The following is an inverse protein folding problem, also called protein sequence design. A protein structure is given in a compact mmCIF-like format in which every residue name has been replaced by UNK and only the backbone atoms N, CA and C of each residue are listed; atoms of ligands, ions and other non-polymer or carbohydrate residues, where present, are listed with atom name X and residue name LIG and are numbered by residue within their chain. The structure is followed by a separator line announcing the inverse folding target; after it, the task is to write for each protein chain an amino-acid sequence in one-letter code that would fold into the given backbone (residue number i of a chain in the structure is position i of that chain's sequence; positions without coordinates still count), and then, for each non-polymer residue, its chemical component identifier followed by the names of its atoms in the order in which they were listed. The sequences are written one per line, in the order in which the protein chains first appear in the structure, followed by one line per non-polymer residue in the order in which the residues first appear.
data_IF_136543711830
#
_entry.id   IF_136543711830
#
_cell.length_a   1.000
_cell.length_b   1.000
_cell.length_c   1.000
_cell.angle_alpha   90.00
_cell.angle_beta   90.00
_cell.angle_gamma   90.00
#
_symmetry.space_group_name_H-M   'P 1'
#
loop_
_entity.id
_entity.type
_entity.pdbx_description
1 polymer ?
#
# COMPACT_ATOMS: atom_id res chain seq x y z
N UNK A 1 2.47 -15.91 23.37
CA UNK A 1 2.27 -14.70 22.60
C UNK A 1 0.92 -14.60 22.02
N UNK A 2 0.08 -13.32 22.92
CA UNK A 2 -0.76 -13.20 22.14
C UNK A 2 -0.89 -12.96 20.70
N UNK A 3 -1.81 -13.71 20.19
CA UNK A 3 -2.35 -13.46 18.59
C UNK A 3 -2.86 -12.53 18.07
N UNK A 4 -1.63 -11.49 17.47
CA UNK A 4 -2.39 -10.63 17.08
C UNK A 4 -3.70 -10.67 15.71
N UNK A 5 -4.31 -9.98 16.12
CA UNK A 5 -5.94 -9.87 14.77
C UNK A 5 -6.11 -8.56 14.15
N UNK A 6 -5.61 -8.41 13.20
CA UNK A 6 -5.52 -7.10 12.52
C UNK A 6 -5.98 -7.22 11.14
N UNK A 7 -7.42 -6.17 11.03
CA UNK A 7 -8.11 -6.09 9.63
C UNK A 7 -7.47 -4.81 9.13
N UNK A 8 -7.26 -5.08 7.97
CA UNK A 8 -6.35 -4.18 7.02
C UNK A 8 -7.12 -4.24 5.23
N UNK A 9 -7.32 -2.59 5.24
CA UNK A 9 -7.66 -1.97 3.70
C UNK A 9 -7.14 -1.27 3.30
N UNK A 10 -7.26 -1.34 1.92
CA UNK A 10 -6.59 -0.75 0.42
C UNK A 10 -7.39 -0.53 -0.77
N UNK A 11 -7.41 0.75 -0.74
CA UNK A 11 -8.60 1.68 -2.12
C UNK A 11 -7.92 2.74 -2.75
N UNK A 12 -6.35 2.86 -2.55
CA UNK A 12 -5.53 3.89 -2.89
C UNK A 12 -5.91 3.33 -4.62
N UNK A 13 -5.90 2.27 -5.33
CA UNK A 13 -5.85 2.42 -6.67
C UNK A 13 -7.15 1.72 -7.66
N UNK A 14 -7.19 1.14 -8.36
CA UNK A 14 -8.41 1.11 -9.06
C UNK A 14 -9.15 -0.14 -8.50
N UNK A 15 -7.76 -1.37 -7.55
CA UNK A 15 -8.39 -2.31 -6.67
C UNK A 15 -8.92 -1.84 -5.36
N UNK A 16 -10.15 -2.69 -4.96
CA UNK A 16 -10.48 -2.31 -3.29
C UNK A 16 -10.20 -3.90 -2.44
N UNK A 17 -9.68 -3.36 -1.42
CA UNK A 17 -9.32 -4.81 -0.66
C UNK A 17 -9.41 -4.51 0.71
N UNK A 18 -10.43 -5.71 1.32
CA UNK A 18 -10.15 -5.68 2.72
C UNK A 18 -9.49 -7.13 3.14
N UNK A 19 -8.18 -7.15 4.16
CA UNK A 19 -7.98 -8.47 4.63
C UNK A 19 -7.68 -8.34 6.50
N UNK A 20 -8.00 -9.71 6.76
CA UNK A 20 -7.72 -9.97 8.01
C UNK A 20 -6.64 -10.96 8.17
N UNK A 21 -5.74 -10.54 9.42
CA UNK A 21 -4.56 -11.01 9.85
C UNK A 21 -4.69 -11.94 11.39
N UNK A 22 -4.62 -13.38 11.09
CA UNK A 22 -4.95 -13.81 12.30
C UNK A 22 -3.52 -14.88 12.48
N UNK A 23 -2.61 -14.89 13.46
CA UNK A 23 -1.91 -15.85 13.94
C UNK A 23 -0.78 -16.09 12.70
N UNK A 24 -0.50 -14.82 11.67
CA UNK A 24 0.20 -15.30 10.29
C UNK A 24 -0.09 -15.87 9.12
N UNK A 25 -1.44 -15.90 9.25
CA UNK A 25 -2.60 -16.65 8.62
C UNK A 25 -3.16 -15.11 7.63
N UNK A 26 -3.71 -14.46 6.74
CA UNK A 26 -4.50 -14.06 5.92
C UNK A 26 -5.62 -14.07 5.00
N UNK A 27 -6.31 -13.98 5.38
CA UNK A 27 -7.52 -14.04 4.57
C UNK A 27 -8.02 -12.80 3.65
N UNK A 28 -8.30 -12.80 2.91
CA UNK A 28 -8.53 -11.15 1.79
C UNK A 28 -9.62 -11.10 1.30
N UNK A 29 -10.07 -10.32 1.08
CA UNK A 29 -11.43 -10.49 -0.16
C UNK A 29 -11.25 -9.20 -0.79
N UNK A 30 -10.86 -9.29 -2.14
CA UNK A 30 -10.25 -8.43 -3.63
C UNK A 30 -11.44 -7.82 -4.79
N UNK A 31 -11.40 -7.04 -5.61
CA UNK A 31 -12.00 -6.84 -6.53
C UNK A 31 -11.15 -5.75 -7.34
N UNK A 32 -11.33 -5.75 -8.34
CA UNK A 32 -10.77 -4.57 -9.36
C UNK A 32 -12.23 -3.43 -9.87
N UNK A 33 -12.39 -2.86 -9.27
CA UNK A 33 -13.81 -2.25 -8.68
C UNK A 33 -13.51 -0.74 -9.14
N UNK A 34 -12.72 -0.29 -9.94
CA UNK A 34 -13.06 1.52 -10.04
C UNK A 34 -14.22 1.95 -9.90
N UNK A 35 -13.61 3.30 -9.00
CA UNK A 35 -15.15 4.06 -8.71
C UNK A 35 -16.60 3.11 -7.31
N UNK A 36 -16.17 1.77 -7.07
CA UNK A 36 -16.69 1.20 -6.32
C UNK A 36 -16.16 1.11 -4.64
N UNK A 37 -15.30 1.59 -4.58
CA UNK A 37 -14.67 1.40 -3.21
C UNK A 37 -15.23 1.76 -2.55
N UNK A 38 -16.48 2.62 -2.05
CA UNK A 38 -17.47 2.84 -0.89
C UNK A 38 -18.54 2.31 -0.93
N UNK A 39 -18.86 1.22 -1.76
CA UNK A 39 -19.95 0.51 -1.83
C UNK A 39 -19.04 -0.79 -1.55
N UNK A 40 -18.15 -1.02 -1.31
CA UNK A 40 -17.73 -2.32 -1.21
C UNK A 40 -17.04 -2.48 -0.12
N UNK A 41 -16.10 -1.78 0.49
CA UNK A 41 -15.51 -1.83 1.48
C UNK A 41 -15.55 -2.27 2.64
N UNK A 42 -16.85 -2.09 3.18
CA UNK A 42 -17.45 -2.10 4.65
C UNK A 42 -18.52 -3.55 4.16
N UNK A 43 -18.54 -3.81 3.21
CA UNK A 43 -18.80 -5.56 3.01
C UNK A 43 -18.25 -6.12 2.95
N UNK A 44 -16.72 -6.03 2.46
CA UNK A 44 -15.45 -6.66 2.26
C UNK A 44 -15.45 -6.96 3.70
N UNK A 45 -15.24 -6.05 4.19
CA UNK A 45 -14.71 -6.03 6.20
C UNK A 45 -15.89 -7.36 6.83
N UNK A 46 -17.36 -6.76 6.92
CA UNK A 46 -18.09 -7.61 7.22
C UNK A 46 -17.98 -8.90 7.18
N UNK A 47 -17.98 -9.31 5.49
CA UNK A 47 -17.62 -11.12 4.98
C UNK A 47 -16.54 -11.41 5.74
N UNK A 48 -15.21 -10.57 5.84
CA UNK A 48 -14.04 -11.11 6.52
C UNK A 48 -14.37 -12.06 8.44
N UNK A 49 -14.79 -10.56 8.89
CA UNK A 49 -15.01 -11.21 9.86
C UNK A 49 -16.36 -11.87 10.06
N UNK A 50 -17.17 -11.92 9.63
CA UNK A 50 -17.86 -13.27 9.47
C UNK A 50 -17.24 -14.24 9.63
N UNK A 51 -16.68 -14.58 8.44
CA UNK A 51 -15.73 -16.05 7.82
C UNK A 51 -14.99 -16.21 9.63
N UNK A 52 -14.49 -15.32 9.95
CA UNK A 52 -13.63 -15.75 11.03
C UNK A 52 -14.32 -15.78 12.87
N UNK A 53 -15.51 -15.65 12.53
CA UNK A 53 -16.54 -15.42 13.69
C UNK A 53 -15.89 -14.61 15.00
N UNK A 54 -15.27 -13.42 13.89
CA UNK A 54 -15.01 -12.45 15.29
C UNK A 54 -16.00 -11.07 15.35
N UNK A 55 -16.17 -10.23 15.83
CA UNK A 55 -16.52 -8.53 16.33
C UNK A 55 -15.23 -8.08 16.05
N UNK A 56 -15.75 -7.00 15.44
CA UNK A 56 -14.98 -5.63 15.36
C UNK A 56 -13.98 -5.46 16.78
N UNK A 57 -14.60 -5.44 17.68
CA UNK A 57 -14.35 -5.29 18.95
C UNK A 57 -13.10 -6.63 19.89
N UNK A 58 -12.93 -7.64 18.60
CA UNK A 58 -12.11 -8.31 18.96
C UNK A 58 -11.17 -8.36 18.66
N UNK A 59 -10.64 -7.42 17.23
CA UNK A 59 -9.47 -7.05 16.70
C UNK A 59 -8.32 -6.35 17.94
N UNK A 60 -7.21 -6.66 17.48
CA UNK A 60 -6.13 -5.98 18.12
C UNK A 60 -5.71 -4.21 17.73
N UNK A 61 -5.85 -4.50 16.25
CA UNK A 61 -5.31 -2.99 15.59
C UNK A 61 -6.35 -3.07 13.64
N UNK A 62 -6.10 -1.83 13.39
CA UNK A 62 -6.57 -1.73 11.86
C UNK A 62 -5.50 -0.95 11.24
N UNK A 63 -4.43 -1.59 10.08
CA UNK A 63 -3.85 -1.22 9.36
C UNK A 63 -4.83 -1.00 8.09
N UNK A 64 -3.96 0.40 7.86
CA UNK A 64 -4.42 0.82 6.41
C UNK A 64 -3.47 1.54 4.87
N UNK A 65 -4.15 1.58 3.75
CA UNK A 65 -3.27 2.11 3.30
C UNK A 65 -3.72 3.88 3.01
N UNK A 66 -2.38 4.12 3.09
CA UNK A 66 -2.52 5.78 3.64
C UNK A 66 -1.87 6.85 2.41
N UNK A 67 -1.85 5.55 1.15
CA UNK A 67 -1.17 6.39 -0.20
C UNK A 67 0.07 6.52 -0.12
N UNK A 68 0.92 6.88 -1.02
CA UNK A 68 -0.22 7.83 -2.28
C UNK A 68 -0.75 7.10 -2.90
N UNK A 69 -1.91 7.76 -3.42
CA UNK A 69 -2.78 7.20 -4.34
C UNK A 69 -3.96 7.92 -5.08
N UNK A 70 -5.39 7.40 -5.58
CA UNK A 70 -6.14 7.87 -6.03
C UNK A 70 -7.27 9.06 -5.07
N UNK A 71 -7.06 10.37 -4.93
CA UNK A 71 -7.80 11.32 -4.36
C UNK A 71 -9.07 10.78 -3.40
N UNK A 72 -9.59 10.25 -4.13
CA UNK A 72 -10.72 9.18 -3.20
C UNK A 72 -10.58 8.32 -2.93
N UNK A 73 -9.65 7.49 -3.84
CA UNK A 73 -9.44 6.35 -2.97
C UNK A 73 -8.61 6.19 -1.58
N UNK A 74 -7.41 6.74 -1.61
CA UNK A 74 -6.97 7.20 -0.07
C UNK A 74 -7.85 7.62 0.83
N UNK A 75 -8.63 8.30 0.87
CA UNK A 75 -10.14 9.07 1.68
C UNK A 75 -10.89 7.81 1.81
N UNK A 76 -11.37 7.47 1.23
CA UNK A 76 -12.34 5.89 1.10
C UNK A 76 -11.22 5.31 2.44
N UNK A 77 -10.07 4.72 2.57
CA UNK A 77 -9.28 4.01 3.10
C UNK A 77 -9.31 4.62 4.70
N UNK A 78 -8.84 5.42 4.70
CA UNK A 78 -8.50 6.59 5.73
C UNK A 78 -10.22 6.52 6.97
N UNK A 79 -10.77 7.22 5.85
CA UNK A 79 -12.38 7.68 6.22
C UNK A 79 -12.71 6.33 6.96
N UNK A 80 -12.42 5.02 6.50
CA UNK A 80 -13.13 3.99 6.60
C UNK A 80 -12.22 3.44 8.36
N UNK A 81 -11.25 3.56 7.93
CA UNK A 81 -10.26 2.98 9.36
C UNK A 81 -10.59 3.84 10.45
N UNK A 82 -10.56 5.42 9.98
CA UNK A 82 -10.78 6.52 11.26
C UNK A 82 -12.43 5.56 12.12
N UNK A 83 -13.33 5.30 11.05
CA UNK A 83 -15.01 5.30 12.12
C UNK A 83 -14.96 3.64 12.47
N UNK A 84 -14.08 2.67 11.92
CA UNK A 84 -14.00 1.41 12.61
C UNK A 84 -13.22 1.41 13.94
N UNK A 85 -11.99 2.05 13.84
CA UNK A 85 -10.93 1.70 14.91
C UNK A 85 -11.30 3.00 15.93
N UNK A 86 -12.60 3.69 15.63
CA UNK A 86 -13.40 4.89 16.68
C UNK A 86 -14.02 4.61 17.15
N UNK A 87 -15.14 3.15 16.63
CA UNK A 87 -15.76 3.02 17.23
C UNK A 87 -15.91 1.88 18.37
N UNK A 88 -14.42 1.12 17.76
CA UNK A 88 -14.13 0.01 18.60
C UNK A 88 -12.88 -0.26 19.39
N UNK A 89 -12.25 1.39 19.64
CA UNK A 89 -11.24 1.62 20.41
C UNK A 89 -9.88 1.37 19.95
N UNK A 90 -10.05 1.29 18.73
CA UNK A 90 -8.58 0.20 17.88
C UNK A 90 -7.32 1.27 17.58
N UNK A 91 -6.42 1.33 17.91
CA UNK A 91 -4.78 1.61 17.21
C UNK A 91 -4.94 1.16 16.50
N UNK A 92 -4.67 2.54 14.86
CA UNK A 92 -4.25 2.17 13.50
C UNK A 92 -2.64 1.98 13.34
N UNK A 93 -2.78 1.78 12.16
CA UNK A 93 -1.16 1.30 11.86
C UNK A 93 -1.21 2.04 10.16
N UNK A 94 -0.77 2.84 10.11
CA UNK A 94 -0.76 3.30 8.38
C UNK A 94 0.58 2.66 7.63
N UNK A 95 0.22 2.16 6.28
CA UNK A 95 1.20 1.80 5.24
C UNK A 95 0.86 2.15 4.09
N UNK A 96 2.00 2.52 3.79
CA UNK A 96 2.04 3.33 2.01
C UNK A 96 1.69 2.51 1.11
N UNK A 97 1.08 2.86 0.59
CA UNK A 97 0.81 1.71 -1.01
C UNK A 97 1.65 1.56 -1.83
N UNK A 98 2.75 2.44 -1.85
CA UNK A 98 4.47 1.69 -2.46
C UNK A 98 5.09 0.74 -1.71
N UNK A 99 5.22 0.75 -0.41
CA UNK A 99 4.94 -0.32 0.57
C UNK A 99 4.57 -1.94 0.18
N UNK A 100 2.88 -1.42 0.00
CA UNK A 100 2.05 -2.41 0.01
C UNK A 100 2.57 -3.34 -1.51
N UNK A 101 2.46 -2.53 -2.77
CA UNK A 101 3.35 -2.85 -3.77
C UNK A 101 4.42 -3.61 -4.06
N UNK A 102 4.87 -2.84 -2.88
CA UNK A 102 6.60 -3.56 -3.10
C UNK A 102 6.26 -5.15 -2.30
N UNK A 103 5.62 -5.52 -1.03
CA UNK A 103 4.89 -5.94 -0.95
C UNK A 103 4.57 -7.29 -1.46
N UNK A 104 3.56 -7.25 -2.25
CA UNK A 104 2.93 -8.00 -3.18
C UNK A 104 3.97 -8.24 -4.42
N UNK A 105 5.33 -7.43 -4.65
CA UNK A 105 6.17 -8.10 -5.74
C UNK A 105 6.85 -9.02 -5.16
N UNK A 106 7.07 -8.93 -3.78
CA UNK A 106 8.09 -9.89 -2.65
C UNK A 106 7.44 -11.01 -2.52
N UNK A 107 5.93 -10.95 -2.46
CA UNK A 107 5.61 -12.06 -2.33
C UNK A 107 5.15 -13.56 -4.04
N UNK A 108 4.51 -12.33 -4.81
CA UNK A 108 4.20 -12.90 -6.40
C UNK A 108 5.52 -13.30 -7.05
N UNK A 109 6.41 -12.59 -6.93
CA UNK A 109 7.23 -12.78 -7.88
C UNK A 109 8.95 -13.31 -7.22
N UNK A 110 8.54 -13.52 -5.95
CA UNK A 110 9.78 -14.17 -4.95
C UNK A 110 10.93 -12.40 -5.03
N UNK A 111 10.69 -11.44 -4.72
CA UNK A 111 11.46 -10.42 -4.94
C UNK A 111 12.15 -10.17 -3.94
N UNK A 112 13.63 -9.96 -4.02
CA UNK A 112 14.32 -9.59 -3.15
C UNK A 112 14.43 -8.31 -2.64
N UNK A 113 14.06 -7.48 -3.94
CA UNK A 113 14.00 -6.08 -4.13
C UNK A 113 13.24 -5.20 -5.34
N UNK A 114 12.69 -4.14 -5.14
CA UNK A 114 11.32 -3.70 -5.58
C UNK A 114 11.59 -2.48 -6.04
N UNK A 115 11.65 -1.82 -7.11
CA UNK A 115 11.19 -0.34 -7.61
C UNK A 115 9.71 -0.29 -7.46
N UNK A 116 9.09 0.57 -6.63
CA UNK A 116 7.55 0.69 -6.82
C UNK A 116 7.53 2.05 -7.74
N UNK A 117 6.40 1.49 -8.60
CA UNK A 117 6.00 3.04 -9.36
C UNK A 117 4.88 2.92 -9.37
N UNK A 118 3.88 4.21 -9.01
CA UNK A 118 2.80 4.29 -9.17
C UNK A 118 2.71 5.88 -10.23
N UNK A 119 1.67 5.65 -11.32
CA UNK A 119 1.28 6.74 -12.33
C UNK A 119 0.76 7.96 -10.94
N UNK A 120 1.50 9.21 -11.20
CA UNK A 120 1.21 10.19 -9.81
C UNK A 120 0.12 10.78 -10.73
N UNK A 121 -0.47 11.15 -11.80
CA UNK A 121 -0.68 11.82 -13.20
C UNK A 121 0.54 13.25 -13.22
N UNK A 122 0.09 14.17 -14.24
CA UNK A 122 0.67 15.27 -14.35
C UNK A 122 2.45 14.86 -14.69
N UNK A 123 2.07 14.19 -15.53
CA UNK A 123 4.27 13.95 -16.00
C UNK A 123 4.85 13.17 -14.85
N UNK A 124 4.14 12.63 -13.99
CA UNK A 124 5.42 12.26 -12.76
C UNK A 124 5.10 11.01 -11.75
N UNK A 125 5.49 10.26 -11.01
CA UNK A 125 5.57 9.12 -10.52
C UNK A 125 5.77 9.23 -9.57
N UNK A 126 4.76 8.77 -7.88
CA UNK A 126 5.24 8.07 -7.09
C UNK A 126 6.08 6.62 -7.16
N UNK A 127 7.34 7.40 -6.67
CA UNK A 127 8.52 6.27 -6.52
C UNK A 127 8.55 5.70 -5.10
N UNK A 128 9.24 4.33 -4.71
CA UNK A 128 9.78 4.60 -3.54
C UNK A 128 10.85 2.74 -4.58
N UNK A 129 11.58 2.79 -3.56
CA UNK A 129 12.55 1.70 -3.22
C UNK A 129 12.85 1.03 -2.46
N UNK A 130 13.00 -0.16 -2.51
CA UNK A 130 12.22 -1.21 -0.98
C UNK A 130 13.46 -2.91 -1.48
N UNK A 131 13.73 -3.15 -0.23
CA UNK A 131 14.57 -4.01 -0.22
C UNK A 131 13.93 -5.32 0.72
N UNK A 132 13.50 -6.39 0.56
CA UNK A 132 13.25 -7.38 1.74
C UNK A 132 14.47 -7.05 3.12
N UNK A 133 13.09 -7.12 3.77
CA UNK A 133 14.02 -7.64 5.62
C UNK A 133 14.44 -9.08 5.74
N UNK A 134 14.85 -8.96 7.05
CA UNK A 134 14.96 -10.60 7.18
C UNK A 134 13.57 -10.96 7.87
N UNK A 135 12.59 -10.33 8.20
CA UNK A 135 11.28 -10.85 8.65
C UNK A 135 10.54 -11.02 7.37
N UNK A 136 11.18 -10.74 5.80
CA UNK A 136 10.40 -11.14 4.46
C UNK A 136 9.48 -9.83 3.85
N UNK A 137 9.64 -8.85 4.74
CA UNK A 137 8.87 -8.02 4.56
C UNK A 137 9.32 -6.36 3.70
N UNK A 138 8.91 -5.70 2.68
CA UNK A 138 9.22 -4.77 2.45
C UNK A 138 10.06 -3.08 3.31
N UNK A 139 11.02 -3.51 3.20
CA UNK A 139 11.56 -2.05 3.87
C UNK A 139 12.14 -0.53 3.22
N UNK A 140 12.42 0.07 3.21
CA UNK A 140 12.07 1.22 2.38
C UNK A 140 13.81 1.59 2.22
N UNK A 141 14.42 2.11 1.21
CA UNK A 141 15.78 2.67 0.92
C UNK A 141 15.47 3.79 1.00
N UNK A 142 15.94 4.63 1.64
CA UNK A 142 15.66 6.26 1.79
C UNK A 142 14.63 6.92 2.16
N UNK A 143 13.84 7.50 0.75
CA UNK A 143 12.49 8.61 1.08
C UNK A 143 11.43 7.64 -0.30
N UNK A 144 10.06 7.99 0.00
CA UNK A 144 9.17 7.82 -1.19
C UNK A 144 8.97 9.24 -1.08
N UNK A 145 8.94 9.75 -2.80
CA UNK A 145 9.33 10.38 -3.22
C UNK A 145 8.05 10.54 -4.82
N UNK A 146 7.74 11.38 -5.03
CA UNK A 146 6.92 12.29 -5.81
C UNK A 146 8.01 12.76 -7.46
N UNK A 147 7.97 12.32 -8.87
CA UNK A 147 9.08 13.09 -9.42
C UNK A 147 8.64 12.95 -10.72
N UNK A 148 9.50 14.10 -11.66
CA UNK A 148 9.01 13.30 -13.05
C UNK A 148 10.07 12.04 -12.95
N UNK A 149 9.68 10.86 -14.10
CA UNK A 149 10.09 9.89 -14.42
C UNK A 149 11.83 10.41 -14.63
N UNK A 150 12.33 11.23 -15.25
CA UNK A 150 13.62 11.14 -15.85
C UNK A 150 14.52 11.57 -14.60
N UNK A 151 13.73 11.78 -13.69
CA UNK A 151 14.35 12.45 -12.21
C UNK A 151 14.72 11.43 -11.00
N UNK A 152 13.58 10.57 -11.12
CA UNK A 152 13.70 9.77 -10.25
C UNK A 152 15.27 8.69 -9.92
N UNK A 153 15.35 8.57 -8.52
CA UNK A 153 16.81 7.96 -8.29
C UNK A 153 16.53 6.58 -8.76
N UNK A 154 17.13 5.55 -9.36
CA UNK A 154 17.04 4.59 -9.53
C UNK A 154 18.31 3.83 -8.87
N UNK A 155 18.17 2.98 -7.98
CA UNK A 155 19.29 2.50 -7.39
C UNK A 155 20.13 1.62 -8.12
N UNK A 156 21.26 1.47 -7.46
CA UNK A 156 23.05 0.55 -8.19
C UNK A 156 22.14 -0.80 -8.12
N UNK A 157 23.21 -1.61 -8.82
CA UNK A 157 23.11 -3.39 -8.38
C UNK A 157 21.98 -3.82 -9.49
N UNK A 158 21.92 -5.13 -9.59
CA UNK A 158 21.42 -5.72 -10.45
C UNK A 158 20.15 -6.63 -9.58
N UNK A 159 19.11 -7.51 -10.82
CA UNK A 159 18.00 -8.41 -9.78
C UNK A 159 16.94 -7.52 -9.75
N UNK A 160 16.77 -6.16 -9.46
CA UNK A 160 15.84 -5.56 -9.27
C UNK A 160 14.26 -5.89 -10.02
N UNK A 161 13.35 -5.78 -9.56
CA UNK A 161 11.41 -6.23 -10.18
C UNK A 161 11.20 -4.50 -10.19
N UNK A 162 10.79 -4.42 -10.98
CA UNK A 162 9.93 -3.03 -11.26
C UNK A 162 8.24 -3.64 -11.30
N UNK A 163 7.75 -2.83 -10.16
CA UNK A 163 6.26 -3.44 -9.95
C UNK A 163 5.61 -1.73 -10.07
N UNK A 164 4.48 -1.89 -10.56
CA UNK A 164 3.42 -0.73 -10.86
C UNK A 164 3.06 0.28 -11.97
N UNK A 165 1.91 0.86 -11.88
CA UNK A 165 1.23 1.46 -13.12
C UNK A 165 1.94 2.67 -13.49
N UNK A 166 3.15 3.13 -13.00
CA UNK A 166 4.32 4.02 -13.05
C UNK A 166 5.02 3.28 -14.36
N UNK A 167 5.09 2.17 -14.12
CA UNK A 167 5.63 1.46 -15.24
C UNK A 167 5.63 1.24 -16.46
N UNK A 168 4.26 1.01 -16.42
CA UNK A 168 3.44 1.08 -18.16
C UNK A 168 3.56 2.73 -18.34
N UNK A 169 2.98 3.63 -17.80
CA UNK A 169 2.49 5.20 -18.05
C UNK A 169 3.94 5.71 -18.68
N UNK A 170 5.11 5.43 -17.79
CA UNK A 170 6.03 6.12 -18.29
C UNK A 170 7.15 5.09 -18.39
N UNK A 171 6.93 4.09 -19.34
CA UNK A 171 7.90 2.85 -19.70
C UNK A 171 9.19 3.73 -20.62
N UNK A 172 8.82 4.28 -21.39
CA UNK A 172 9.75 4.84 -22.45
C UNK A 172 10.80 5.66 -21.83
N UNK A 173 10.21 6.40 -20.28
CA UNK A 173 11.84 6.77 -19.97
C UNK A 173 12.40 6.39 -18.48
N UNK A 174 11.45 5.00 -18.24
CA UNK A 174 11.49 4.52 -16.79
C UNK A 174 12.74 3.41 -16.95
N UNK A 175 12.29 2.79 -18.37
CA UNK A 175 13.11 1.28 -18.84
C UNK A 175 14.60 1.61 -18.87
N UNK A 176 14.61 2.89 -19.88
CA UNK A 176 16.03 2.50 -20.33
C UNK A 176 17.02 3.42 -19.16
N UNK A 177 16.49 3.95 -18.39
CA UNK A 177 17.23 4.28 -16.88
C UNK A 177 17.53 3.37 -15.94
N UNK A 178 16.82 2.41 -16.02
CA UNK A 178 16.76 1.30 -15.30
C UNK A 178 17.62 -0.02 -16.00
N UNK A 179 17.48 -0.04 -17.17
CA UNK A 179 18.23 -0.51 -18.24
C UNK A 179 18.33 -2.51 -17.79
N UNK A 180 19.65 -2.85 -18.00
CA UNK A 180 19.49 -4.18 -17.40
C UNK A 180 20.12 -4.44 -15.98
N UNK A 181 19.63 -3.95 -15.00
CA UNK A 181 19.35 -3.57 -13.47
C UNK A 181 18.18 -4.47 -13.50
N UNK A 182 17.12 -4.04 -14.56
CA UNK A 182 15.39 -5.32 -14.08
C UNK A 182 15.69 -6.97 -14.44
N UNK A 183 15.27 -7.38 -13.83
CA UNK A 183 15.07 -8.91 -13.85
C UNK A 183 13.75 -9.48 -14.63
N UNK A 184 12.59 -8.43 -13.70
CA UNK A 184 11.27 -8.33 -13.94
C UNK A 184 10.52 -7.20 -14.21
N UNK A 185 9.83 -6.74 -14.94
CA UNK A 185 8.63 -5.90 -14.99
C UNK A 185 7.30 -6.33 -14.37
N UNK A 186 6.38 -5.83 -13.39
CA UNK A 186 5.32 -5.66 -13.11
C UNK A 186 4.22 -5.02 -13.29
N UNK A 187 3.70 -4.42 -14.01
CA UNK A 187 3.14 -3.10 -14.78
C UNK A 187 1.53 -2.75 -14.35
N UNK A 188 1.06 -4.24 -14.01
CA UNK A 188 -0.18 -4.69 -13.64
C UNK A 188 -0.38 -4.95 -11.97
N UNK A 189 0.43 -4.87 -11.34
CA UNK A 189 0.85 -4.94 -10.04
C UNK A 189 -0.11 -3.85 -8.89
N UNK A 190 -1.15 -4.55 -8.62
CA UNK A 190 -1.85 -3.51 -7.92
C UNK A 190 -1.80 -3.63 -5.99
N UNK A 191 -1.58 -2.74 -5.43
CA UNK A 191 -1.31 -3.00 -4.31
C UNK A 191 -2.38 -3.06 -3.15
N UNK A 192 -2.18 -4.43 -2.68
CA UNK A 192 -3.05 -5.36 -1.82
C UNK A 192 -3.43 -5.34 -0.30
N UNK A 193 -4.99 -4.99 0.12
CA UNK A 193 -5.04 -5.27 1.89
C UNK A 193 -4.58 -6.47 2.34
N UNK A 194 -3.79 -7.61 1.58
CA UNK A 194 -3.21 -9.26 2.16
C UNK A 194 -1.67 -8.03 2.38
N UNK A 195 -1.42 -7.63 1.55
CA UNK A 195 -0.05 -6.65 1.79
C UNK A 195 0.05 -5.64 3.32
N UNK A 196 -0.69 -4.95 3.17
CA UNK A 196 -1.23 -3.97 4.51
C UNK A 196 -1.07 -4.73 5.33
N UNK A 197 -1.84 -6.07 5.40
CA UNK A 197 -1.97 -6.59 7.00
C UNK A 197 -0.73 -7.46 7.43
N UNK A 198 -0.13 -7.86 6.14
CA UNK A 198 1.39 -8.65 6.98
C UNK A 198 2.10 -7.31 7.37
N UNK A 199 2.41 -6.06 6.65
CA UNK A 199 3.08 -4.85 7.42
C UNK A 199 2.16 -4.29 8.30
N UNK A 200 1.57 -4.24 8.68
CA UNK A 200 0.65 -3.66 9.80
C UNK A 200 0.47 -4.67 10.86
N UNK A 201 0.57 -5.68 10.93
CA UNK A 201 1.02 -6.99 11.84
C UNK A 201 2.21 -7.04 12.52
N UNK A 202 3.59 -6.68 11.82
CA UNK A 202 4.43 -6.54 11.98
C UNK A 202 4.88 -5.07 12.71
N UNK A 203 4.34 -4.37 12.38
CA UNK A 203 3.93 -2.49 13.08
C UNK A 203 3.78 -2.50 13.97
N UNK A 204 2.47 -3.07 14.32
CA UNK A 204 1.80 -3.82 15.46
C UNK A 204 2.57 -4.48 16.90
N UNK A 205 3.17 -5.23 16.14
CA UNK A 205 4.15 -5.88 17.02
C UNK A 205 5.13 -5.09 17.71
N UNK A 206 5.67 -3.94 16.63
CA UNK A 206 6.71 -3.41 17.12
C UNK A 206 6.45 -1.73 18.05
N UNK A 207 4.93 -2.23 17.81
CA UNK A 207 4.40 -1.20 18.63
C UNK A 207 4.10 0.71 17.77
N UNK A 208 3.85 0.42 16.68
CA UNK A 208 4.21 1.61 16.17
C UNK A 208 3.04 1.84 15.34
N UNK A 209 2.17 2.67 16.17
CA UNK A 209 0.63 2.73 16.17
C UNK A 209 0.37 4.21 16.56
N UNK A 210 -0.88 4.55 15.92
CA UNK A 210 -1.71 5.56 15.99
C UNK A 210 -3.05 5.92 16.79
N UNK A 211 -3.50 6.55 16.75
CA UNK A 211 -4.65 6.58 17.09
C UNK A 211 -5.75 6.81 16.28
N UNK A 212 -7.59 6.82 16.43
CA UNK A 212 -8.17 6.46 15.26
C UNK A 212 -8.27 7.74 14.34
N UNK A 213 -8.33 8.97 15.25
CA UNK A 213 -8.04 10.57 14.52
C UNK A 213 -6.82 10.13 13.57
N UNK A 214 -5.46 9.29 13.76
CA UNK A 214 -4.21 9.48 13.02
C UNK A 214 -4.38 8.71 11.67
N UNK A 215 -5.50 8.21 11.56
CA UNK A 215 -5.62 7.58 10.09
C UNK A 215 -6.34 8.75 9.01
N UNK A 216 -5.29 9.83 8.34
CA UNK A 216 -5.14 10.35 7.15
C UNK A 216 -4.48 10.15 6.37
N UNK A 217 -4.89 10.10 5.20
CA UNK A 217 -4.07 10.39 3.76
C UNK A 217 -2.56 10.80 3.72
N UNK A 218 -1.41 10.37 3.30
CA UNK A 218 -0.60 10.92 2.61
C UNK A 218 -0.58 11.09 1.52
N UNK A 219 -0.10 12.44 1.26
CA UNK A 219 0.43 12.98 -0.09
C UNK A 219 1.81 13.15 -0.49
N UNK A 220 2.41 12.52 -1.48
CA UNK A 220 4.07 12.76 -1.82
C UNK A 220 4.27 13.87 -2.42
N UNK A 221 3.12 15.00 -2.96
CA UNK A 221 3.25 16.55 -3.65
C UNK A 221 2.54 17.40 -2.51
N UNK A 222 3.11 18.10 -2.46
CA UNK A 222 3.18 19.07 -1.37
C UNK A 222 2.36 20.47 -2.41
N UNK A 223 2.57 20.32 -3.47
CA UNK A 223 1.59 21.43 -4.34
C UNK A 223 0.91 20.37 -4.98
N UNK A 224 -0.76 20.79 -4.81
CA UNK A 224 -1.50 20.35 -5.56
C UNK A 224 -2.24 21.23 -7.15
N UNK A 225 -1.90 22.79 -6.72
CA UNK A 225 -1.95 23.55 -8.26
C UNK A 225 -0.80 23.99 -8.34
N UNK A 226 -0.28 23.88 -10.04
CA UNK A 226 0.40 24.12 -10.52
C UNK A 226 0.13 26.04 -10.99
N UNK A 227 0.32 26.69 -10.20
CA UNK A 227 -0.11 28.54 -10.96
C UNK A 227 0.63 28.76 -12.12
N UNK A 228 -0.87 28.82 -13.15
CA UNK A 228 -0.50 29.01 -14.34
C UNK A 228 0.37 30.06 -14.46
N UNK A 229 1.51 30.41 -14.80
CA UNK A 229 2.44 31.59 -15.36
C UNK A 229 3.26 31.52 -14.59
N UNK A 230 4.25 31.10 -14.34
CA UNK A 230 5.84 32.33 -13.40
C UNK A 230 6.66 31.47 -15.18
#
# INVERSE_FOLDING_TARGET
MTTARVLAIETATAACSAALYIDGQVEERHALAPRQHAALILPMVESLLASAELTVTALDALAFGQGPGAFTGVRIAASAAQGIAFAADLPVVPVTTLAALAGGAMRDADASQVMAARDARMDEVDWGVYTRDTGGLPALQGRETVAAPAAVAVPDGDGWIAAGSGWAAYAEQLMPRAGERLVRVLPDLEPRAYDVALIGADRFARGEVGQAGDAVPVYLRDQVVRTPGA
#
